data_IF_343456119401
#
_entry.id   IF_343456119401
#
_cell.length_a   1.000
_cell.length_b   1.000
_cell.length_c   1.000
_cell.angle_alpha   90.00
_cell.angle_beta   90.00
_cell.angle_gamma   90.00
#
_symmetry.space_group_name_H-M   'P 1'
#
loop_
_entity.id
_entity.type
_entity.pdbx_description
1 polymer ?
#
# COMPACT_ATOMS: atom_id res chain seq x y z
N UNK A 1 5.03 10.53 7.05
CA UNK A 1 3.87 9.58 7.64
C UNK A 1 3.17 10.08 8.45
N UNK A 2 3.65 10.87 10.18
CA UNK A 2 2.78 11.21 10.73
C UNK A 2 2.09 12.01 9.99
N UNK A 3 2.10 13.02 9.04
CA UNK A 3 1.33 13.82 8.97
C UNK A 3 -0.09 13.54 7.86
N UNK A 4 0.75 12.66 6.68
CA UNK A 4 -0.57 12.01 6.01
C UNK A 4 -1.85 10.90 7.10
N UNK A 5 -1.58 10.53 8.42
CA UNK A 5 -1.80 9.90 9.05
C UNK A 5 -3.00 10.37 10.07
N UNK A 6 -2.41 11.76 10.19
CA UNK A 6 -3.13 12.71 11.25
C UNK A 6 -3.79 13.77 10.22
N UNK A 7 -4.24 13.46 8.82
CA UNK A 7 -4.64 13.96 7.83
C UNK A 7 -5.96 13.07 7.85
N UNK A 8 -5.40 11.83 7.39
CA UNK A 8 -6.47 11.00 7.32
C UNK A 8 -7.70 10.61 8.01
N UNK A 9 -6.95 10.84 9.79
CA UNK A 9 -7.87 10.97 10.97
C UNK A 9 -9.19 12.10 11.03
N UNK A 10 -9.04 12.81 10.05
CA UNK A 10 -10.10 14.03 9.86
C UNK A 10 -10.69 13.52 8.77
N UNK A 11 -10.88 12.33 8.47
CA UNK A 11 -12.28 12.04 7.35
C UNK A 11 -13.15 11.13 8.72
N UNK A 12 -14.30 11.38 8.30
CA UNK A 12 -15.41 10.70 9.35
C UNK A 12 -15.48 9.33 8.85
N UNK A 13 -15.01 8.64 7.50
CA UNK A 13 -15.18 7.29 7.29
C UNK A 13 -13.55 6.94 7.24
N UNK A 14 -13.07 6.08 7.56
CA UNK A 14 -11.61 5.38 7.43
C UNK A 14 -11.70 5.16 6.16
N UNK A 15 -10.39 5.28 5.03
CA UNK A 15 -10.34 4.74 3.71
C UNK A 15 -9.67 3.17 3.98
N UNK A 16 -10.52 2.31 2.90
CA UNK A 16 -10.07 1.06 3.21
C UNK A 16 -9.00 0.67 2.34
N UNK A 17 -8.48 0.98 1.25
CA UNK A 17 -7.20 1.29 0.81
C UNK A 17 -6.70 2.88 0.62
N UNK A 18 -5.57 2.74 0.85
CA UNK A 18 -5.13 3.95 0.18
C UNK A 18 -3.71 3.29 -0.86
N UNK A 19 -3.40 4.68 -1.58
CA UNK A 19 -2.61 4.53 -2.54
C UNK A 19 -1.47 5.62 -2.54
N UNK A 20 -0.21 5.67 -2.49
CA UNK A 20 0.52 6.98 -2.48
C UNK A 20 2.30 6.51 -3.30
N UNK A 21 1.99 7.26 -4.23
CA UNK A 21 3.31 7.34 -4.90
C UNK A 21 4.02 8.63 -4.52
N UNK A 22 5.39 8.85 -4.87
CA UNK A 22 6.59 9.58 -4.13
C UNK A 22 6.63 9.36 -2.90
N UNK A 23 6.61 7.91 -2.62
CA UNK A 23 6.98 7.71 -1.37
C UNK A 23 7.86 8.02 -0.79
N UNK A 24 9.04 7.65 -1.34
CA UNK A 24 10.45 8.51 -0.89
C UNK A 24 11.32 7.71 0.43
N UNK A 25 10.42 6.65 0.76
CA UNK A 25 10.82 5.25 1.42
C UNK A 25 12.21 4.46 1.68
N UNK A 26 12.72 4.74 2.53
CA UNK A 26 14.00 3.54 2.57
C UNK A 26 13.52 2.00 3.47
N UNK A 27 14.37 1.43 3.29
CA UNK A 27 14.44 -0.15 3.89
C UNK A 27 14.59 -0.33 5.11
N UNK A 28 15.32 1.12 5.83
CA UNK A 28 14.91 0.90 7.15
C UNK A 28 14.67 1.73 8.13
N UNK A 29 13.44 2.70 6.82
CA UNK A 29 12.99 3.17 7.97
C UNK A 29 11.16 2.40 7.94
N UNK A 30 10.73 1.14 7.38
CA UNK A 30 9.83 0.65 7.14
C UNK A 30 8.50 0.09 8.58
N UNK A 31 9.41 0.41 9.56
CA UNK A 31 8.79 -0.11 10.74
C UNK A 31 8.19 1.63 11.12
N UNK A 32 8.50 2.75 10.68
CA UNK A 32 7.97 4.12 11.32
C UNK A 32 7.17 4.55 10.26
N UNK A 33 7.04 3.97 9.21
CA UNK A 33 5.93 4.24 8.01
C UNK A 33 4.57 3.57 8.27
N UNK A 34 5.08 2.63 8.92
CA UNK A 34 3.56 1.37 9.15
C UNK A 34 2.51 2.21 9.73
N UNK A 35 1.26 1.87 9.44
CA UNK A 35 0.53 2.70 10.15
C UNK A 35 -0.69 1.71 10.65
N UNK A 36 -1.15 1.60 12.34
CA UNK A 36 -2.15 1.12 12.60
C UNK A 36 -3.15 0.72 12.29
N UNK A 37 -3.44 -0.61 11.90
CA UNK A 37 -4.66 -1.20 11.03
C UNK A 37 -4.90 -0.95 9.88
N UNK A 38 -3.89 -0.90 9.14
CA UNK A 38 -2.94 -1.25 7.65
C UNK A 38 -2.35 -2.17 7.98
N UNK A 39 -1.90 -2.82 6.87
CA UNK A 39 -1.26 -3.50 6.06
C UNK A 39 -0.30 -2.86 4.97
N UNK A 40 0.92 -2.53 4.87
CA UNK A 40 1.43 -2.06 3.82
C UNK A 40 2.44 -2.46 2.85
N UNK A 41 1.60 -2.61 1.91
CA UNK A 41 3.04 -3.35 0.39
C UNK A 41 3.09 -2.19 -0.42
N UNK A 42 4.58 -2.31 -0.63
CA UNK A 42 5.28 -1.47 -0.78
C UNK A 42 6.43 -1.36 -1.97
N UNK A 43 7.05 -0.64 -3.11
CA UNK A 43 8.35 -0.73 -3.30
C UNK A 43 8.81 0.55 -3.47
N UNK A 44 9.85 0.27 -2.91
CA UNK A 44 10.81 1.32 -2.91
C UNK A 44 11.86 1.31 -4.17
N UNK A 45 12.30 2.59 -4.93
CA UNK A 45 12.85 2.62 -5.90
C UNK A 45 14.26 2.59 -4.93
N UNK A 46 15.61 2.21 -6.22
CA UNK A 46 16.69 1.86 -6.29
C UNK A 46 17.64 2.76 -6.85
N UNK A 47 18.71 3.03 -6.53
CA UNK A 47 19.93 3.80 -6.76
C UNK A 47 19.60 4.80 -7.34
N UNK A 48 18.83 5.83 -7.23
CA UNK A 48 18.10 7.33 -7.50
C UNK A 48 17.64 7.84 -6.08
N UNK A 49 17.26 8.92 -5.60
CA UNK A 49 16.77 9.85 -4.71
C UNK A 49 15.41 10.15 -5.71
N UNK A 50 14.43 9.94 -4.71
CA UNK A 50 12.74 10.09 -4.79
C UNK A 50 12.22 8.63 -5.78
N UNK A 51 10.83 8.75 -6.03
CA UNK A 51 10.02 7.61 -6.74
C UNK A 51 9.90 6.95 -4.78
N UNK A 52 9.33 5.70 -5.37
CA UNK A 52 8.64 4.47 -4.52
C UNK A 52 7.27 4.38 -4.49
N UNK A 53 6.39 3.63 -4.78
CA UNK A 53 4.66 3.49 -3.99
C UNK A 53 4.68 2.48 -2.63
N UNK A 54 3.50 2.81 -2.31
CA UNK A 54 2.97 2.02 -1.40
C UNK A 54 1.37 1.88 -1.68
N UNK A 55 0.67 1.32 -1.01
CA UNK A 55 -0.65 0.81 -0.63
C UNK A 55 -0.60 0.49 0.84
N UNK A 56 -1.65 1.43 1.56
CA UNK A 56 -2.09 0.85 2.66
C UNK A 56 -3.63 0.47 2.88
N UNK A 57 -3.46 -0.50 3.28
CA UNK A 57 -4.91 -1.77 3.11
C UNK A 57 -5.44 -2.22 4.74
N UNK A 58 -6.69 -1.90 5.07
CA UNK A 58 -7.09 -1.88 5.86
C UNK A 58 -6.69 -3.49 6.36
N UNK A 59 -6.72 -4.07 7.80
CA UNK A 59 -6.36 -5.54 7.85
C UNK A 59 -7.40 -5.91 8.14
N UNK A 60 -8.71 -5.84 8.18
CA UNK A 60 -10.04 -6.36 7.87
C UNK A 60 -10.65 -6.81 6.80
N UNK A 61 -9.98 -6.13 5.37
CA UNK A 61 -9.65 -6.56 4.24
C UNK A 61 -8.77 -7.35 3.55
N UNK A 62 -9.45 -9.04 3.57
CA UNK A 62 -8.41 -9.65 2.84
C UNK A 62 -7.81 -9.55 1.49
N UNK A 63 -6.72 -9.65 1.62
CA UNK A 63 -5.47 -9.31 0.40
C UNK A 63 -4.70 -10.46 0.35
N UNK A 64 -3.96 -10.23 -1.13
CA UNK A 64 -2.79 -10.58 -1.04
C UNK A 64 -1.52 -10.22 -1.75
N UNK A 65 -0.35 -9.78 -2.03
CA UNK A 65 0.65 -9.17 -2.95
C UNK A 65 0.79 -10.18 -3.86
N UNK A 66 0.73 -9.62 -5.48
CA UNK A 66 0.58 -10.85 -6.25
C UNK A 66 2.48 -10.20 -6.90
N UNK A 67 2.90 -11.35 -6.56
CA UNK A 67 4.67 -10.77 -6.71
C UNK A 67 4.77 -10.58 -8.55
N UNK A 68 4.01 -11.23 -9.12
CA UNK A 68 4.64 -11.78 -10.24
C UNK A 68 3.82 -10.03 -11.20
N UNK A 69 3.12 -9.66 -10.41
CA UNK A 69 2.33 -8.07 -11.04
C UNK A 69 3.63 -7.26 -10.66
N UNK A 70 4.23 -7.50 -9.09
CA UNK A 70 5.14 -6.59 -8.16
C UNK A 70 6.19 -6.32 -8.48
N UNK A 71 7.28 -5.20 -9.34
CA UNK A 71 7.97 -4.97 -9.90
C UNK A 71 8.44 -3.80 -9.48
N UNK A 72 9.42 -3.24 -9.86
CA UNK A 72 10.80 -2.15 -10.01
C UNK A 72 11.75 -2.34 -11.05
N UNK A 73 11.36 -1.29 -11.95
CA UNK A 73 12.64 -1.32 -12.84
C UNK A 73 13.10 -0.10 -13.42
N UNK A 74 14.30 -0.10 -12.61
CA UNK A 74 15.48 1.27 -12.63
C UNK A 74 14.89 2.17 -13.46
N UNK A 75 14.61 3.57 -13.20
CA UNK A 75 14.86 4.72 -14.36
C UNK A 75 13.32 4.09 -15.53
N UNK A 76 12.89 3.41 -14.91
CA UNK A 76 11.23 3.38 -15.78
C UNK A 76 9.84 3.12 -15.30
N UNK A 77 9.87 2.49 -13.84
CA UNK A 77 8.28 2.43 -12.84
C UNK A 77 8.74 1.17 -11.85
N UNK A 78 7.91 1.48 -10.95
CA UNK A 78 7.32 1.06 -9.71
C UNK A 78 6.11 0.62 -9.60
N UNK A 79 5.65 -0.64 -9.43
CA UNK A 79 4.25 -1.46 -9.57
C UNK A 79 4.38 -2.03 -8.15
N UNK A 80 3.16 -1.87 -7.42
CA UNK A 80 2.63 -2.90 -6.17
C UNK A 80 1.23 -3.43 -6.65
N UNK A 81 1.11 -4.52 -6.17
CA UNK A 81 -0.26 -4.88 -7.29
C UNK A 81 -0.39 -6.31 -5.87
N UNK A 82 -1.54 -6.12 -5.35
CA UNK A 82 -2.30 -6.53 -4.72
C UNK A 82 -3.82 -7.25 -4.99
N UNK A 83 -3.62 -8.98 -4.82
CA UNK A 83 -5.58 -9.23 -5.06
C UNK A 83 -5.92 -9.29 -3.90
N UNK A 84 -7.47 -8.84 -4.01
CA UNK A 84 -8.46 -8.14 -2.92
C UNK A 84 -9.44 -8.69 -3.02
N UNK A 85 -9.71 -10.32 -1.64
CA UNK A 85 -10.73 -10.94 -2.17
C UNK A 85 -12.02 -10.63 -1.88
N UNK A 86 -12.83 -10.72 -1.90
CA UNK A 86 -14.74 -10.04 -1.81
C UNK A 86 -14.81 -11.23 -1.44
N UNK A 87 -15.52 -12.19 -0.23
CA UNK A 87 -15.99 -12.94 0.12
C UNK A 87 -18.16 -12.70 0.10
N UNK A 88 -18.41 -11.35 0.09
CA UNK A 88 -19.46 -10.99 0.20
C UNK A 88 -20.15 -11.31 -1.20
N UNK A 89 -19.15 -11.61 -2.61
CA UNK A 89 -19.75 -11.69 -3.98
C UNK A 89 -19.80 -13.05 -4.03
N UNK A 90 -19.27 -14.42 -2.92
CA UNK A 90 -19.61 -15.55 -3.15
C UNK A 90 -21.77 -16.37 -3.11
N UNK A 91 -21.69 -15.05 -1.94
CA UNK A 91 -23.34 -15.20 -1.62
C UNK A 91 -24.77 -14.80 -2.57
N UNK A 92 -23.65 -14.72 -3.86
CA UNK A 92 -24.88 -14.43 -5.33
C UNK A 92 -24.50 -15.37 -6.06
N UNK A 93 -23.63 -16.60 -5.82
CA UNK A 93 -23.65 -17.61 -6.68
C UNK A 93 -24.18 -19.11 -5.93
N UNK A 94 -24.57 -19.21 -5.07
CA UNK A 94 -24.79 -20.47 -4.58
C UNK A 94 -26.44 -20.38 -4.41
#
# INVERSE_FOLDING_TARGET
VLIIKDYLNKFKNKCTVIAITETWFKDDVMDEVQMEGYELYFVNRKNKRGGGVALYITSDLKCKLVKEMTMMEDNVMEIVTVEISNEAAKKYFN
#
